data_IF_841598813199
#
_entry.id   IF_841598813199
#
_cell.length_a   1.000
_cell.length_b   1.000
_cell.length_c   1.000
_cell.angle_alpha   90.00
_cell.angle_beta   90.00
_cell.angle_gamma   90.00
#
_symmetry.space_group_name_H-M   'P 1'
#
loop_
_entity.id
_entity.type
_entity.pdbx_description
1 polymer ?
#
# COMPACT_ATOMS: atom_id res chain seq x y z
N UNK A 1 8.05 0.71 -12.17
CA UNK A 1 7.31 1.32 -11.81
C UNK A 1 7.57 3.23 -11.89
N UNK A 2 7.17 3.93 -11.26
CA UNK A 2 7.51 5.52 -11.21
C UNK A 2 6.20 5.67 -12.72
N UNK A 3 6.21 5.93 -13.55
CA UNK A 3 5.40 6.19 -15.05
C UNK A 3 5.80 5.31 -16.01
N UNK A 4 6.55 4.36 -15.72
CA UNK A 4 6.88 3.36 -16.86
C UNK A 4 6.15 2.24 -17.04
N UNK A 5 5.39 1.63 -18.35
CA UNK A 5 4.40 1.27 -18.63
C UNK A 5 5.14 -0.38 -19.10
N UNK A 6 4.60 -1.36 -19.10
CA UNK A 6 3.64 -1.87 -17.87
C UNK A 6 3.83 -1.63 -16.56
N UNK A 7 3.48 -1.49 -15.88
CA UNK A 7 3.55 -1.19 -14.62
C UNK A 7 3.81 -2.68 -12.98
N UNK A 8 4.37 -1.90 -12.44
CA UNK A 8 4.29 -3.29 -11.22
C UNK A 8 4.85 -4.61 -11.54
N UNK A 9 6.22 -5.07 -11.81
CA UNK A 9 6.31 -6.12 -12.64
C UNK A 9 6.38 -7.29 -11.03
N UNK A 10 5.54 -8.75 -11.34
CA UNK A 10 5.23 -9.24 -10.60
C UNK A 10 6.66 -10.50 -10.89
N UNK A 11 7.29 -10.61 -9.78
CA UNK A 11 8.04 -11.87 -9.96
C UNK A 11 7.69 -13.05 -8.80
N UNK A 12 8.27 -14.24 -9.30
CA UNK A 12 7.35 -15.54 -8.37
C UNK A 12 9.03 -16.30 -8.01
N UNK A 13 8.73 -17.48 -7.23
CA UNK A 13 10.02 -17.83 -6.76
C UNK A 13 9.19 -19.24 -5.80
N UNK A 14 10.01 -20.31 -6.16
CA UNK A 14 9.41 -21.41 -4.94
C UNK A 14 10.63 -21.71 -3.61
N UNK A 15 11.55 -21.25 -4.34
CA UNK A 15 12.63 -21.14 -3.04
C UNK A 15 13.41 -19.95 -2.36
N UNK A 16 12.94 -18.58 -3.03
CA UNK A 16 13.49 -17.13 -2.42
C UNK A 16 14.59 -16.93 -2.71
N UNK A 17 15.65 -17.95 -3.52
CA UNK A 17 16.69 -17.19 -4.72
C UNK A 17 16.14 -17.31 -5.64
N UNK A 18 15.83 -18.53 -6.38
CA UNK A 18 15.73 -18.45 -7.89
C UNK A 18 14.35 -17.92 -8.29
N UNK A 19 14.33 -16.76 -8.75
CA UNK A 19 12.87 -15.60 -9.04
C UNK A 19 12.84 -15.30 -10.73
N UNK A 20 11.62 -15.97 -10.92
CA UNK A 20 11.65 -15.42 -12.47
C UNK A 20 9.82 -14.28 -12.47
N UNK A 21 10.21 -13.79 -13.79
CA UNK A 21 9.19 -12.24 -13.72
C UNK A 21 8.25 -12.78 -14.53
N UNK A 22 7.26 -13.05 -13.82
CA UNK A 22 6.11 -13.88 -14.41
C UNK A 22 4.93 -12.89 -15.41
N UNK A 23 4.70 -11.56 -15.10
CA UNK A 23 4.10 -10.62 -15.43
C UNK A 23 4.26 -9.35 -14.84
N UNK A 24 3.30 -8.56 -15.35
CA UNK A 24 3.03 -7.33 -14.66
C UNK A 24 1.45 -7.14 -14.19
N UNK A 25 1.30 -6.36 -12.70
CA UNK A 25 0.24 -6.07 -12.27
C UNK A 25 -0.54 -5.04 -12.43
N UNK A 26 -0.08 -4.24 -13.02
CA UNK A 26 -0.61 -3.11 -13.88
C UNK A 26 -0.57 -3.02 -15.34
N UNK A 27 -1.20 -4.06 -16.27
CA UNK A 27 -0.75 -3.50 -17.62
C UNK A 27 -1.47 -3.59 -18.67
N UNK A 28 -2.79 -2.75 -18.56
CA UNK A 28 -3.77 -2.44 -19.15
C UNK A 28 -3.88 -0.45 -18.72
N UNK A 29 -4.76 0.04 -19.50
CA UNK A 29 -4.24 1.57 -19.82
C UNK A 29 -5.31 1.92 -18.57
N UNK A 30 -6.42 0.65 -18.54
CA UNK A 30 -7.40 1.55 -17.58
C UNK A 30 -7.08 1.36 -16.25
N UNK A 31 -5.96 0.80 -15.72
CA UNK A 31 -5.33 0.40 -14.55
C UNK A 31 -4.45 1.76 -14.24
N UNK A 32 -3.97 2.52 -15.05
CA UNK A 32 -2.89 3.88 -14.87
C UNK A 32 -3.60 4.96 -15.41
N UNK A 33 -4.59 5.47 -14.63
CA UNK A 33 -5.25 7.05 -14.54
C UNK A 33 -4.12 7.50 -14.14
N UNK A 34 -4.05 9.07 -15.42
CA UNK A 34 -3.45 10.23 -15.27
C UNK A 34 -2.08 10.07 -15.23
N UNK A 35 -1.72 8.76 -16.29
CA UNK A 35 0.11 9.00 -15.99
C UNK A 35 0.63 10.01 -16.80
N UNK A 36 -0.34 10.67 -18.29
CA UNK A 36 -0.05 11.31 -18.90
C UNK A 36 0.97 12.35 -18.48
N UNK A 37 2.01 13.43 -18.59
CA UNK A 37 2.56 14.70 -18.20
C UNK A 37 3.64 14.53 -17.09
N UNK A 38 3.10 13.52 -16.08
CA UNK A 38 3.93 13.29 -14.80
C UNK A 38 5.35 12.92 -15.14
N UNK A 39 5.85 13.55 -14.18
CA UNK A 39 7.67 13.27 -14.03
C UNK A 39 8.18 11.85 -13.95
N UNK A 40 9.42 11.30 -14.59
CA UNK A 40 9.63 10.29 -14.66
C UNK A 40 9.94 9.69 -13.13
N UNK A 41 10.25 9.97 -12.32
CA UNK A 41 10.43 9.93 -10.87
C UNK A 41 9.05 10.03 -10.16
N UNK A 42 7.56 10.63 -10.96
CA UNK A 42 5.97 10.35 -9.82
C UNK A 42 5.26 9.46 -10.42
N UNK A 43 4.41 8.96 -10.56
CA UNK A 43 3.32 7.84 -10.67
C UNK A 43 3.23 6.65 -10.23
N UNK A 44 3.33 5.29 -9.72
CA UNK A 44 3.29 4.49 -8.98
C UNK A 44 4.30 4.80 -8.03
N UNK A 45 4.35 4.19 -6.54
CA UNK A 45 4.78 4.42 -5.75
C UNK A 45 4.87 3.25 -4.72
N UNK A 46 6.04 2.77 -4.08
CA UNK A 46 5.64 1.40 -3.05
C UNK A 46 4.75 0.52 -3.33
N UNK A 47 4.49 -0.45 -4.20
CA UNK A 47 3.50 -1.20 -4.24
C UNK A 47 3.78 -2.29 -3.46
N UNK A 48 2.55 -2.71 -2.70
CA UNK A 48 2.65 -3.32 -1.88
C UNK A 48 1.51 -4.69 -2.06
N UNK A 49 1.81 -6.05 -2.10
CA UNK A 49 1.35 -7.25 -2.62
C UNK A 49 0.92 -8.26 -0.91
N UNK A 50 -0.29 -8.58 -0.97
CA UNK A 50 -0.68 -9.51 0.48
C UNK A 50 -2.01 -10.45 -0.18
N UNK A 51 -1.78 -11.17 0.77
CA UNK A 51 -2.79 -12.50 0.47
C UNK A 51 -3.57 -12.48 1.44
N UNK A 52 -4.83 -12.50 1.36
CA UNK A 52 -5.84 -12.92 1.93
C UNK A 52 -6.19 -14.19 2.24
N UNK A 53 -6.02 -15.23 2.97
CA UNK A 53 -6.56 -16.35 3.40
C UNK A 53 -8.23 -16.91 3.28
N UNK A 54 -8.93 -15.79 3.81
CA UNK A 54 -10.59 -15.60 4.32
C UNK A 54 -11.33 -15.66 2.80
N UNK A 55 -10.97 -14.93 1.94
CA UNK A 55 -11.57 -14.82 0.34
C UNK A 55 -10.67 -15.34 -0.42
N UNK A 56 -9.58 -15.90 -0.08
CA UNK A 56 -8.70 -16.63 -1.40
C UNK A 56 -8.13 -15.55 -2.45
N UNK A 57 -8.21 -14.08 -2.06
CA UNK A 57 -7.73 -13.01 -2.88
C UNK A 57 -6.30 -12.51 -2.57
N UNK A 58 -5.62 -12.13 -3.83
CA UNK A 58 -4.03 -11.39 -3.76
C UNK A 58 -4.95 -9.46 -3.84
N UNK A 59 -4.06 -9.24 -3.27
CA UNK A 59 -4.58 -7.35 -3.30
C UNK A 59 -2.79 -6.91 -3.74
N UNK A 60 -3.03 -6.01 -4.36
CA UNK A 60 -2.06 -4.88 -4.78
C UNK A 60 -2.24 -3.67 -4.59
N UNK A 61 -1.48 -2.94 -3.63
CA UNK A 61 -2.21 -1.57 -2.98
C UNK A 61 -0.92 -0.94 -3.44
N UNK A 62 -0.95 0.58 -3.85
CA UNK A 62 -0.27 1.27 -4.05
C UNK A 62 -0.40 2.95 -4.08
N UNK A 63 0.32 3.67 -4.28
CA UNK A 63 -0.08 5.07 -4.49
C UNK A 63 0.08 5.76 -6.13
N UNK A 64 -0.87 6.12 -6.57
CA UNK A 64 -0.31 7.10 -7.78
C UNK A 64 0.20 8.11 -6.68
N UNK A 65 1.36 8.90 -7.20
CA UNK A 65 1.67 10.50 -7.06
C UNK A 65 0.53 11.01 -7.59
N UNK A 66 0.08 12.50 -7.03
CA UNK A 66 -0.94 13.30 -7.35
C UNK A 66 -2.09 12.95 -7.98
N UNK A 67 -2.31 11.77 -7.71
CA UNK A 67 -3.84 10.89 -7.90
C UNK A 67 -4.06 10.48 -6.73
N UNK A 68 -3.64 9.65 -5.96
CA UNK A 68 -4.31 9.16 -4.66
C UNK A 68 -4.02 7.42 -4.59
N UNK A 69 -4.09 6.89 -3.71
CA UNK A 69 -4.13 5.61 -2.56
C UNK A 69 -4.89 4.72 -3.38
N UNK A 70 -4.89 3.80 -4.21
CA UNK A 70 -5.67 2.74 -4.85
C UNK A 70 -5.21 1.17 -5.01
N UNK A 71 -6.04 0.32 -5.46
CA UNK A 71 -5.50 -1.29 -4.93
C UNK A 71 -6.48 -1.98 -6.02
N UNK A 72 -5.46 -2.79 -6.54
CA UNK A 72 -6.32 -3.69 -7.82
C UNK A 72 -6.26 -5.28 -7.20
N UNK A 73 -7.16 -6.22 -6.97
CA UNK A 73 -6.95 -7.51 -6.85
C UNK A 73 -7.56 -9.15 -7.64
N UNK A 74 -6.95 -10.27 -7.58
CA UNK A 74 -7.12 -11.19 -8.36
C UNK A 74 -7.24 -12.10 -7.12
N UNK A 75 -7.93 -13.24 -7.48
CA UNK A 75 -7.60 -15.11 -7.10
C UNK A 75 -6.33 -15.60 -7.73
N UNK A 76 -6.36 -15.47 -9.13
CA UNK A 76 -5.17 -16.07 -9.64
C UNK A 76 -3.46 -14.90 -9.79
N UNK A 77 -2.86 -15.20 -8.98
CA UNK A 77 -1.52 -13.15 -9.42
C UNK A 77 -0.98 -13.87 -10.55
N UNK A 78 -0.97 -15.34 -11.33
CA UNK A 78 -0.89 -15.30 -12.94
C UNK A 78 -1.75 -14.87 -13.81
N UNK A 79 -2.47 -14.78 -13.43
CA UNK A 79 -3.97 -14.11 -14.47
C UNK A 79 -4.25 -12.23 -14.07
N UNK A 80 -5.52 -11.97 -14.69
CA UNK A 80 -5.77 -10.96 -14.95
C UNK A 80 -5.84 -10.18 -13.44
N UNK A 81 -5.74 -8.80 -12.97
CA UNK A 81 -6.24 -7.79 -11.77
C UNK A 81 -6.96 -7.10 -12.27
N UNK A 82 -7.83 -6.44 -11.25
CA UNK A 82 -8.79 -5.96 -11.65
C UNK A 82 -8.87 -4.60 -12.00
N UNK A 83 -9.38 -3.73 -12.15
CA UNK A 83 -9.36 -2.09 -12.36
C UNK A 83 -9.05 -1.71 -11.14
N UNK A 84 -8.20 -0.35 -11.37
CA UNK A 84 -8.25 0.09 -10.23
C UNK A 84 -9.47 0.56 -8.72
N UNK A 85 -9.53 0.14 -7.71
CA UNK A 85 -10.50 0.76 -6.75
C UNK A 85 -9.83 1.85 -6.12
N UNK A 86 -10.32 2.39 -6.06
CA UNK A 86 -9.60 4.08 -5.79
C UNK A 86 -9.90 4.33 -3.71
N UNK A 87 -9.07 4.40 -3.05
CA UNK A 87 -9.32 5.04 -1.73
C UNK A 87 -9.05 6.40 -1.47
N UNK A 88 -10.35 7.13 -1.86
CA UNK A 88 -10.02 8.66 -1.66
C UNK A 88 -9.93 9.22 -0.57
N UNK A 89 -10.37 8.50 0.38
CA UNK A 89 -10.45 8.73 2.19
C UNK A 89 -8.84 8.53 2.62
N UNK A 90 -8.11 7.89 1.80
CA UNK A 90 -6.51 7.41 2.69
C UNK A 90 -5.82 8.45 2.12
N UNK A 91 -5.68 9.49 2.74
CA UNK A 91 -4.40 10.81 2.63
C UNK A 91 -2.80 9.89 2.75
N UNK A 92 -2.13 10.54 2.25
CA UNK A 92 -0.73 9.77 2.38
C UNK A 92 0.07 9.04 1.00
N UNK A 93 0.94 8.16 1.44
CA UNK A 93 1.63 7.61 0.80
C UNK A 93 1.96 5.77 1.60
N UNK A 94 2.55 5.20 0.47
CA UNK A 94 3.48 3.72 0.90
C UNK A 94 1.96 2.79 1.79
N UNK A 95 1.09 2.68 1.39
CA UNK A 95 0.07 1.86 1.56
C UNK A 95 0.57 0.42 2.02
N UNK A 96 0.02 -0.44 3.06
CA UNK A 96 -0.09 -2.23 2.92
C UNK A 96 -1.24 -2.55 3.21
N UNK A 97 -1.69 -3.22 2.91
CA UNK A 97 -2.94 -4.20 3.91
C UNK A 97 -2.27 -5.38 4.85
N UNK A 98 -2.91 -5.34 5.46
CA UNK A 98 -3.02 -6.54 6.75
C UNK A 98 -3.91 -7.21 7.01
N UNK A 99 -4.18 -8.70 6.71
CA UNK A 99 -4.89 -9.89 7.06
C UNK A 99 -5.00 -10.48 7.81
N UNK A 100 -5.58 -10.15 9.09
CA UNK A 100 -5.19 -10.95 9.98
C UNK A 100 -6.08 -12.60 10.56
N UNK A 101 -6.09 -13.06 11.05
CA UNK A 101 -6.11 -14.54 11.53
C UNK A 101 -7.61 -14.66 11.63
N UNK A 102 -8.28 -13.54 12.24
CA UNK A 102 -9.95 -13.27 12.84
C UNK A 102 -10.65 -12.94 11.91
N UNK A 103 -9.93 -12.77 10.71
CA UNK A 103 -10.86 -12.38 9.64
C UNK A 103 -10.80 -11.13 9.47
N UNK A 104 -10.23 -10.12 10.62
CA UNK A 104 -10.34 -8.53 9.96
C UNK A 104 -9.08 -7.88 8.86
N UNK A 105 -9.60 -7.26 8.52
CA UNK A 105 -8.28 -6.76 7.93
C UNK A 105 -8.03 -5.43 7.88
N UNK A 106 -7.04 -4.71 7.97
CA UNK A 106 -6.18 -3.40 8.01
C UNK A 106 -5.74 -2.90 6.98
N UNK A 107 -5.53 -1.70 6.68
CA UNK A 107 -4.60 -0.95 5.91
C UNK A 107 -3.61 0.13 6.61
N UNK A 108 -2.32 0.23 6.20
CA UNK A 108 -1.49 0.95 7.25
C UNK A 108 -0.35 1.77 5.97
N UNK A 109 -0.25 2.84 6.08
CA UNK A 109 0.27 4.06 5.33
C UNK A 109 1.05 4.67 6.19
N UNK A 110 1.70 5.61 6.05
CA UNK A 110 2.39 6.83 5.89
C UNK A 110 1.72 8.19 5.39
N UNK A 111 1.57 9.00 6.62
CA UNK A 111 0.51 10.00 6.11
C UNK A 111 1.10 11.64 7.12
N UNK A 112 0.70 12.75 7.18
CA UNK A 112 1.21 14.20 7.20
C UNK A 112 1.44 14.00 8.88
N UNK A 113 1.87 14.84 9.32
CA UNK A 113 1.76 15.18 10.78
C UNK A 113 0.48 15.07 11.47
N UNK A 114 -0.06 14.94 12.67
CA UNK A 114 -1.38 15.24 13.37
C UNK A 114 -2.11 16.96 13.11
N UNK A 115 -3.22 17.23 12.55
CA UNK A 115 -3.96 18.18 12.51
C UNK A 115 -3.30 18.76 10.96
N UNK A 116 -2.00 18.00 10.13
CA UNK A 116 -1.19 18.94 9.26
C UNK A 116 -0.08 19.92 9.71
N UNK A 117 0.22 19.47 11.25
CA UNK A 117 0.96 20.61 11.32
C UNK A 117 2.35 20.26 12.09
N UNK A 118 3.00 19.86 11.14
CA UNK A 118 4.78 19.34 11.37
C UNK A 118 5.03 20.06 12.32
N UNK A 119 5.94 19.79 13.37
CA UNK A 119 6.81 20.28 14.18
C UNK A 119 7.95 20.30 13.70
N UNK A 120 8.72 19.80 12.48
CA UNK A 120 9.73 19.84 11.67
C UNK A 120 9.30 19.53 10.39
N UNK A 121 10.39 19.86 9.25
CA UNK A 121 10.37 19.27 7.82
C UNK A 121 10.96 17.46 8.18
N UNK A 122 9.75 17.12 7.13
CA UNK A 122 9.72 15.62 7.07
C UNK A 122 8.83 15.23 8.27
N UNK A 123 8.57 15.58 9.22
CA UNK A 123 7.65 15.08 10.57
C UNK A 123 6.31 13.97 9.69
N UNK A 124 6.62 12.93 9.25
CA UNK A 124 5.27 12.05 9.46
C UNK A 124 5.19 11.19 10.27
N UNK A 125 3.90 10.50 9.66
CA UNK A 125 2.83 9.52 10.91
C UNK A 125 2.81 8.21 10.10
N UNK A 126 3.19 7.20 11.18
CA UNK A 126 2.36 5.70 10.50
C UNK A 126 0.94 5.37 10.88
N UNK A 127 -0.31 5.73 9.93
CA UNK A 127 -1.31 5.58 10.66
C UNK A 127 -2.58 3.74 9.99
N UNK A 128 -3.08 3.62 11.03
CA UNK A 128 -3.63 2.70 10.42
C UNK A 128 -5.19 2.86 10.57
N UNK A 129 -5.99 1.99 9.63
CA UNK A 129 -7.20 1.94 9.31
C UNK A 129 -7.80 0.62 9.00
N UNK A 130 -9.23 -0.11 10.14
CA UNK A 130 -9.64 -1.14 9.11
C UNK A 130 -10.26 -1.20 7.73
N UNK A 131 -9.81 -1.79 7.58
CA UNK A 131 -10.39 -2.39 5.86
C UNK A 131 -12.02 -3.12 5.78
N UNK A 132 -12.99 -3.06 5.04
CA UNK A 132 -13.93 -3.78 4.33
C UNK A 132 -13.62 -4.47 3.38
N UNK A 133 -13.42 -5.48 3.36
CA UNK A 133 -12.91 -6.52 2.35
C UNK A 133 -14.32 -6.86 1.18
N UNK A 134 -15.63 -6.80 1.65
CA UNK A 134 -16.57 -6.87 1.09
C UNK A 134 -17.11 -5.41 0.47
N UNK A 135 -16.71 -4.23 1.13
CA UNK A 135 -17.33 -3.13 0.71
C UNK A 135 -16.06 -2.56 -0.20
N UNK A 136 -15.09 -2.63 -0.21
CA UNK A 136 -13.86 -2.48 -0.72
C UNK A 136 -13.30 -1.28 -0.49
N UNK A 137 -13.25 -0.86 0.91
CA UNK A 137 -13.22 0.56 1.57
C UNK A 137 -12.60 0.60 2.87
N UNK A 138 -12.02 1.43 3.20
CA UNK A 138 -11.66 1.65 4.68
C UNK A 138 -12.70 2.13 5.46
N UNK A 139 -13.30 1.29 7.02
CA UNK A 139 -14.13 1.94 7.92
C UNK A 139 -13.62 2.50 9.19
N UNK A 140 -14.48 2.59 9.94
CA UNK A 140 -14.08 3.06 10.98
C UNK A 140 -12.86 4.41 11.46
N UNK A 141 -12.59 4.87 12.78
CA UNK A 141 -11.61 5.77 13.00
C UNK A 141 -10.28 5.18 12.57
N UNK A 142 -9.51 6.34 11.52
CA UNK A 142 -7.89 6.33 11.24
C UNK A 142 -7.13 6.48 12.46
N UNK A 143 -6.36 5.79 12.90
CA UNK A 143 -5.42 5.67 14.37
C UNK A 143 -3.86 6.17 13.76
N UNK A 144 -3.11 6.96 14.67
CA UNK A 144 -1.94 7.04 14.54
C UNK A 144 -0.86 5.87 15.52
N UNK A 145 -0.53 5.16 14.64
CA UNK A 145 0.26 4.33 15.53
C UNK A 145 1.42 4.70 15.85
N UNK A 146 2.53 5.06 14.84
CA UNK A 146 3.91 6.27 15.10
C UNK A 146 3.87 7.35 14.76
N UNK A 147 4.23 7.75 15.72
CA UNK A 147 4.49 9.92 15.77
C UNK A 147 5.80 10.43 15.46
N UNK A 148 6.32 10.41 14.64
CA UNK A 148 7.65 11.11 14.51
C UNK A 148 8.95 10.01 14.76
N UNK A 149 8.98 8.71 14.29
CA UNK A 149 9.71 7.10 14.48
C UNK A 149 9.78 7.13 15.93
N UNK A 150 10.70 6.25 15.83
CA UNK A 150 11.02 5.15 16.88
C UNK A 150 11.96 6.13 18.27
N UNK A 151 12.37 7.05 17.66
CA UNK A 151 12.99 8.38 18.55
C UNK A 151 12.74 9.60 18.49
N UNK A 152 11.63 10.16 18.85
CA UNK A 152 11.27 11.10 18.60
C UNK A 152 12.24 12.06 18.64
N UNK A 153 12.76 12.07 19.46
CA UNK A 153 13.92 13.38 19.86
C UNK A 153 14.59 13.42 18.70
N UNK A 154 15.17 12.30 17.83
CA UNK A 154 15.76 12.94 17.16
C UNK A 154 15.65 13.32 15.52
N UNK A 155 14.19 13.45 15.72
CA UNK A 155 13.23 14.19 14.87
C UNK A 155 13.40 13.81 13.05
N UNK A 156 13.30 12.27 13.69
CA UNK A 156 13.60 11.50 11.89
C UNK A 156 12.72 12.23 11.02
N UNK A 157 13.26 12.12 9.73
CA UNK A 157 12.46 12.41 8.68
C UNK A 157 12.27 11.39 7.79
N UNK A 158 10.42 11.72 7.50
CA UNK A 158 9.97 10.55 6.43
C UNK A 158 10.06 9.52 6.92
N UNK A 159 8.95 8.81 7.92
CA UNK A 159 9.04 7.47 8.20
C UNK A 159 8.50 6.76 7.16
N UNK A 160 8.55 5.90 6.80
CA UNK A 160 7.87 5.44 5.52
C UNK A 160 7.73 4.03 5.26
N UNK A 161 6.96 3.42 4.38
CA UNK A 161 6.84 2.12 3.87
C UNK A 161 6.55 0.92 5.18
N UNK A 162 5.40 1.16 5.62
CA UNK A 162 4.72 0.44 7.08
C UNK A 162 4.57 -0.77 6.48
N UNK A 163 4.86 -2.10 7.10
CA UNK A 163 3.95 -3.33 6.82
C UNK A 163 3.83 -3.90 8.36
N UNK A 164 2.39 -4.56 8.62
CA UNK A 164 2.33 -5.14 9.80
C UNK A 164 2.46 -6.38 9.48
N UNK A 165 2.88 -7.25 10.78
CA UNK A 165 3.23 -8.51 10.85
C UNK A 165 2.17 -9.05 12.16
N UNK A 166 1.82 -10.28 11.89
CA UNK A 166 1.59 -10.83 13.77
C UNK A 166 2.68 -12.30 13.59
N UNK A 167 3.41 -12.17 14.85
CA UNK A 167 4.20 -13.46 15.31
C UNK A 167 3.94 -13.83 16.83
N UNK A 168 3.50 -14.60 16.87
CA UNK A 168 3.11 -15.32 18.05
C UNK A 168 2.49 -14.31 18.92
N UNK A 169 1.12 -14.12 18.44
CA UNK A 169 -0.05 -13.52 19.00
C UNK A 169 0.26 -11.99 19.32
N UNK A 170 1.45 -11.53 18.77
CA UNK A 170 2.13 -9.98 18.72
C UNK A 170 2.15 -9.29 17.27
N UNK A 171 1.94 -8.16 17.45
CA UNK A 171 1.83 -7.05 15.95
C UNK A 171 2.77 -6.36 15.85
N UNK A 172 3.67 -6.27 15.10
CA UNK A 172 4.93 -5.65 14.79
C UNK A 172 4.72 -4.80 13.68
#
# INVERSE_FOLDING_TARGET
TFTYYPGVPLFHSKDLVNWKQVGHILNRPSQLVNMEGQHVSGGIFAPAISYNPHNKTYYMVTTNVGVGNFFVKTQDPFGEWSDPIMLPEVTGIDPSFFFDEDGKAYLVNNDDAPDNKPEYSGHRTIRVQEFDVNADKTVGPRKILVNKGARPEDKPIWIEGPHLYKINGNYF
#
